data_IF_253284542256
#
_entry.id   IF_253284542256
#
_cell.length_a   1.000
_cell.length_b   1.000
_cell.length_c   1.000
_cell.angle_alpha   90.00
_cell.angle_beta   90.00
_cell.angle_gamma   90.00
#
_symmetry.space_group_name_H-M   'P 1'
#
loop_
_entity.id
_entity.type
_entity.pdbx_description
1 polymer ?
#
# COMPACT_ATOMS: atom_id res chain seq x y z
N UNK A 1 -38.98 -3.57 -58.84
CA UNK A 1 -38.37 -3.10 -57.72
C UNK A 1 -38.98 -4.00 -56.32
N UNK A 2 -38.00 -4.63 -56.06
CA UNK A 2 -38.97 -5.37 -54.38
C UNK A 2 -39.29 -4.62 -53.55
N UNK A 3 -40.24 -4.93 -52.70
CA UNK A 3 -40.55 -4.18 -51.60
C UNK A 3 -39.80 -4.19 -50.63
N UNK A 4 -39.89 -3.15 -50.13
CA UNK A 4 -38.35 -2.80 -49.40
C UNK A 4 -38.71 -4.14 -48.01
N UNK A 5 -37.41 -5.13 -47.33
CA UNK A 5 -37.48 -5.85 -45.95
C UNK A 5 -37.54 -4.85 -44.80
N UNK A 6 -38.96 -4.76 -44.85
CA UNK A 6 -38.77 -3.92 -43.63
C UNK A 6 -38.38 -4.94 -41.80
N UNK A 7 -38.94 -6.35 -42.44
CA UNK A 7 -38.80 -7.25 -41.35
C UNK A 7 -36.91 -7.44 -40.94
N UNK A 8 -36.64 -7.61 -42.26
CA UNK A 8 -35.04 -8.21 -41.75
C UNK A 8 -34.36 -6.62 -41.32
N UNK A 9 -34.88 -5.82 -41.82
CA UNK A 9 -34.20 -4.22 -40.87
C UNK A 9 -34.78 -3.99 -39.64
N UNK A 10 -35.80 -4.44 -39.17
CA UNK A 10 -36.09 -5.06 -37.90
C UNK A 10 -35.47 -5.74 -36.79
N UNK A 11 -35.23 -6.75 -37.55
CA UNK A 11 -34.29 -8.04 -37.05
C UNK A 11 -32.73 -7.23 -36.55
N UNK A 12 -32.16 -6.70 -37.48
CA UNK A 12 -31.11 -6.01 -38.37
C UNK A 12 -30.92 -4.87 -36.96
N UNK A 13 -31.71 -4.06 -36.63
CA UNK A 13 -32.01 -2.72 -35.44
C UNK A 13 -32.14 -3.76 -34.17
N UNK A 14 -32.57 -5.03 -34.04
CA UNK A 14 -32.72 -5.82 -32.91
C UNK A 14 -31.13 -6.20 -32.53
N UNK A 15 -30.75 -6.95 -33.50
CA UNK A 15 -29.19 -7.36 -32.88
C UNK A 15 -28.29 -6.28 -33.05
N UNK A 16 -28.39 -4.97 -33.25
CA UNK A 16 -27.88 -3.76 -32.98
C UNK A 16 -28.11 -3.45 -31.45
N UNK A 17 -29.45 -3.78 -30.98
CA UNK A 17 -29.71 -3.50 -29.84
C UNK A 17 -29.34 -4.47 -28.72
N UNK A 18 -29.07 -5.49 -29.04
CA UNK A 18 -28.72 -6.51 -28.47
C UNK A 18 -27.56 -6.60 -28.09
N UNK A 19 -26.63 -5.92 -29.26
CA UNK A 19 -24.95 -5.96 -28.87
C UNK A 19 -24.74 -5.02 -28.04
N UNK A 20 -25.44 -4.09 -28.13
CA UNK A 20 -25.68 -2.56 -27.14
C UNK A 20 -25.69 -2.50 -25.22
N UNK A 21 -26.75 -3.83 -25.27
CA UNK A 21 -27.46 -4.95 -23.95
C UNK A 21 -25.50 -5.27 -23.30
N UNK A 22 -25.12 -6.28 -24.51
CA UNK A 22 -23.82 -6.91 -24.12
C UNK A 22 -22.50 -5.40 -23.69
N UNK A 23 -22.64 -4.56 -24.76
CA UNK A 23 -21.63 -3.76 -24.21
C UNK A 23 -21.97 -2.88 -23.09
N UNK A 24 -22.65 -2.42 -22.96
CA UNK A 24 -23.48 -1.58 -21.64
C UNK A 24 -23.20 -2.73 -20.40
N UNK A 25 -23.93 -4.08 -20.39
CA UNK A 25 -23.35 -4.80 -19.31
C UNK A 25 -21.74 -5.20 -18.80
N UNK A 26 -20.87 -5.07 -19.66
CA UNK A 26 -19.51 -5.38 -19.78
C UNK A 26 -19.10 -4.12 -19.15
N UNK A 27 -19.45 -3.35 -19.79
CA UNK A 27 -19.00 -2.04 -19.31
C UNK A 27 -19.64 -1.52 -17.49
N UNK A 28 -20.40 -1.80 -17.46
CA UNK A 28 -20.95 -1.51 -16.05
C UNK A 28 -20.51 -2.56 -14.93
N UNK A 29 -20.25 -3.53 -15.59
CA UNK A 29 -19.74 -4.84 -14.30
C UNK A 29 -18.14 -4.34 -14.20
N UNK A 30 -17.58 -4.39 -14.95
CA UNK A 30 -16.48 -4.08 -15.02
C UNK A 30 -15.64 -2.34 -14.11
N UNK A 31 -16.63 -1.12 -14.67
CA UNK A 31 -16.41 -0.34 -13.90
C UNK A 31 -17.09 -0.12 -12.21
N UNK A 32 -17.63 -1.19 -11.95
CA UNK A 32 -18.64 -1.30 -10.86
C UNK A 32 -17.90 -0.77 -9.40
N UNK A 33 -17.77 -0.13 -8.85
CA UNK A 33 -17.16 -0.26 -7.31
C UNK A 33 -17.62 -1.43 -6.74
N UNK A 34 -16.93 -1.91 -6.05
CA UNK A 34 -17.32 -3.38 -5.29
C UNK A 34 -17.91 -3.27 -3.83
N UNK A 35 -17.35 -1.85 -3.17
CA UNK A 35 -18.03 -1.77 -1.97
C UNK A 35 -19.33 -1.00 -2.20
N UNK A 36 -20.19 -0.09 -3.52
CA UNK A 36 -21.29 0.26 -3.42
C UNK A 36 -21.82 -1.07 -3.66
N UNK A 37 -21.27 -2.08 -4.69
CA UNK A 37 -22.21 -3.21 -4.97
C UNK A 37 -22.50 -3.99 -3.64
N UNK A 38 -21.66 -3.68 -2.62
CA UNK A 38 -21.83 -4.86 -1.86
C UNK A 38 -22.92 -4.07 -0.53
N UNK A 39 -22.70 -2.95 -0.42
CA UNK A 39 -24.01 -1.79 -0.11
C UNK A 39 -25.60 -1.87 -0.52
N UNK A 40 -25.69 -1.93 -1.90
CA UNK A 40 -26.69 -2.32 -2.35
C UNK A 40 -26.97 -4.19 -2.12
N UNK A 41 -26.36 -4.80 -2.03
CA UNK A 41 -26.62 -6.19 -1.86
C UNK A 41 -27.58 -6.33 -0.37
N UNK A 42 -26.34 -5.77 0.35
CA UNK A 42 -26.89 -5.61 2.20
C UNK A 42 -27.83 -5.22 1.90
N UNK A 43 -28.84 -3.83 0.92
CA UNK A 43 -29.84 -3.65 1.11
C UNK A 43 -30.98 -4.80 0.46
N UNK A 44 -30.39 -5.99 -0.07
CA UNK A 44 -31.48 -6.95 -0.30
C UNK A 44 -31.24 -7.08 -1.99
N UNK A 45 -30.55 -5.98 -2.68
CA UNK A 45 -30.52 -6.33 -3.80
C UNK A 45 -29.77 -7.75 -4.71
N UNK A 46 -30.72 -8.51 -4.72
CA UNK A 46 -30.30 -9.75 -5.54
C UNK A 46 -29.32 -9.72 -7.11
N UNK A 47 -29.61 -8.61 -7.87
CA UNK A 47 -29.00 -8.10 -8.67
C UNK A 47 -27.51 -7.66 -8.58
N UNK A 48 -27.60 -7.27 -7.02
CA UNK A 48 -26.13 -6.76 -7.32
C UNK A 48 -25.35 -8.03 -6.49
N UNK A 49 -26.26 -9.01 -5.80
CA UNK A 49 -25.07 -10.60 -5.59
C UNK A 49 -24.81 -10.85 -6.83
N UNK A 50 -25.90 -10.72 -7.51
CA UNK A 50 -25.05 -11.16 -8.95
C UNK A 50 -24.35 -10.74 -9.47
N UNK A 51 -24.18 -9.40 -9.57
CA UNK A 51 -22.94 -8.80 -10.20
C UNK A 51 -21.77 -8.10 -9.69
N UNK A 52 -21.71 -8.61 -8.11
CA UNK A 52 -20.47 -9.04 -7.13
C UNK A 52 -19.92 -10.28 -7.76
N UNK A 53 -20.51 -11.90 -7.73
CA UNK A 53 -20.04 -13.00 -8.50
C UNK A 53 -19.48 -12.92 -9.57
N UNK A 54 -20.36 -12.24 -10.44
CA UNK A 54 -19.38 -11.87 -12.18
C UNK A 54 -18.21 -10.58 -11.65
N UNK A 55 -18.36 -9.91 -11.04
CA UNK A 55 -17.21 -9.28 -11.72
C UNK A 55 -15.65 -9.71 -9.88
N UNK A 56 -16.10 -11.37 -9.90
CA UNK A 56 -14.87 -11.70 -8.86
C UNK A 56 -14.26 -12.78 -10.05
N UNK A 57 -14.79 -13.17 -10.80
CA UNK A 57 -14.26 -14.19 -12.00
C UNK A 57 -14.79 -13.08 -12.88
N UNK A 58 -13.91 -12.04 -13.58
CA UNK A 58 -13.94 -11.22 -14.79
C UNK A 58 -13.67 -12.11 -16.01
N UNK A 59 -12.75 -13.07 -16.01
CA UNK A 59 -11.87 -13.52 -17.36
C UNK A 59 -13.24 -14.39 -17.73
N UNK A 60 -13.78 -15.37 -17.11
CA UNK A 60 -14.79 -15.92 -17.63
C UNK A 60 -16.27 -15.21 -17.91
N UNK A 61 -16.58 -13.93 -17.26
CA UNK A 61 -17.27 -12.94 -17.78
C UNK A 61 -16.85 -12.28 -19.03
N UNK A 62 -16.15 -11.94 -19.22
CA UNK A 62 -15.41 -10.84 -20.35
C UNK A 62 -15.47 -12.17 -21.20
N UNK A 63 -14.87 -12.81 -21.32
CA UNK A 63 -15.12 -14.24 -22.52
C UNK A 63 -16.30 -14.27 -22.95
N UNK A 64 -17.59 -14.39 -22.07
CA UNK A 64 -18.74 -14.55 -22.32
C UNK A 64 -19.17 -13.39 -23.41
N UNK A 65 -19.01 -12.47 -22.83
CA UNK A 65 -19.94 -11.31 -23.48
C UNK A 65 -18.97 -11.28 -24.90
N UNK A 66 -17.65 -11.40 -24.34
CA UNK A 66 -17.08 -10.94 -26.20
C UNK A 66 -17.25 -11.70 -27.18
N UNK A 67 -17.83 -13.38 -26.60
CA UNK A 67 -18.35 -14.68 -27.58
C UNK A 67 -19.85 -13.40 -28.14
N UNK A 68 -20.44 -13.27 -27.30
CA UNK A 68 -21.88 -12.34 -27.41
C UNK A 68 -21.62 -11.73 -28.26
N UNK A 69 -21.21 -10.67 -28.38
CA UNK A 69 -21.06 -9.26 -29.10
C UNK A 69 -19.95 -9.56 -30.29
N UNK A 70 -19.41 -10.78 -30.65
CA UNK A 70 -18.34 -10.87 -31.80
C UNK A 70 -19.82 -11.72 -32.55
N UNK A 71 -20.45 -12.65 -32.04
CA UNK A 71 -21.70 -13.39 -32.73
C UNK A 71 -22.61 -12.45 -33.24
N UNK A 72 -23.36 -11.88 -31.99
CA UNK A 72 -24.14 -10.86 -32.84
C UNK A 72 -23.46 -10.09 -33.99
N UNK A 73 -22.10 -9.37 -34.15
CA UNK A 73 -22.13 -8.71 -34.91
C UNK A 73 -21.52 -9.74 -35.97
N UNK A 74 -21.32 -10.63 -35.91
CA UNK A 74 -20.84 -11.64 -37.51
C UNK A 74 -22.26 -11.91 -37.81
N UNK A 75 -23.07 -11.76 -37.13
CA UNK A 75 -24.85 -12.34 -37.71
C UNK A 75 -25.50 -11.53 -38.10
N UNK A 76 -25.22 -10.10 -37.38
CA UNK A 76 -25.69 -8.59 -38.46
C UNK A 76 -25.20 -8.16 -39.73
N UNK A 77 -23.79 -8.18 -39.63
CA UNK A 77 -23.25 -8.24 -40.95
C UNK A 77 -23.49 -8.91 -42.29
N UNK A 78 -23.22 -10.50 -41.72
CA UNK A 78 -23.80 -11.19 -42.87
C UNK A 78 -25.19 -11.37 -43.27
N UNK A 79 -25.95 -10.86 -41.95
CA UNK A 79 -27.68 -10.52 -42.50
C UNK A 79 -27.79 -9.73 -43.24
N UNK A 80 -27.17 -8.64 -42.82
CA UNK A 80 -27.47 -7.18 -43.46
C UNK A 80 -27.03 -7.24 -45.35
N UNK A 81 -26.27 -7.60 -45.11
CA UNK A 81 -25.43 -7.87 -46.51
C UNK A 81 -26.06 -8.70 -47.63
N UNK A 82 -27.01 -9.81 -46.98
CA UNK A 82 -27.58 -10.67 -47.73
C UNK A 82 -29.53 -10.36 -48.04
N UNK A 83 -29.90 -9.72 -46.81
CA UNK A 83 -30.96 -9.15 -47.77
C UNK A 83 -31.12 -7.90 -47.44
N UNK A 84 -30.25 -6.96 -47.67
CA UNK A 84 -30.46 -5.26 -48.15
C UNK A 84 -29.88 -5.08 -49.03
N UNK A 85 -28.67 -5.46 -49.52
CA UNK A 85 -27.82 -5.82 -50.66
C UNK A 85 -28.43 -5.23 -52.18
N UNK A 86 -29.20 -6.11 -52.24
CA UNK A 86 -29.74 -6.28 -53.13
C UNK A 86 -31.37 -5.03 -54.13
N UNK A 87 -32.28 -4.74 -52.45
CA UNK A 87 -32.76 -4.27 -52.43
C UNK A 87 -32.67 -2.49 -52.61
N UNK A 88 -31.56 -2.34 -51.90
CA UNK A 88 -30.61 -1.35 -51.95
C UNK A 88 -29.93 -0.91 -53.67
N UNK A 89 -29.66 -1.46 -53.87
CA UNK A 89 -28.99 -1.82 -55.11
C UNK A 89 -29.53 -1.34 -56.46
N UNK A 90 -30.89 -2.45 -56.05
CA UNK A 90 -32.26 -2.03 -57.14
C UNK A 90 -32.77 -0.25 -56.89
N UNK A 91 -32.76 0.21 -56.30
CA UNK A 91 -32.65 1.59 -55.78
C UNK A 91 -32.11 2.73 -56.23
N UNK A 92 -30.76 2.08 -56.03
CA UNK A 92 -29.51 2.56 -56.78
C UNK A 92 -29.44 3.00 -57.98
N UNK A 93 -29.78 1.91 -58.68
CA UNK A 93 -29.54 1.67 -60.58
C UNK A 93 -31.15 2.45 -60.82
N UNK A 94 -31.97 2.44 -60.04
CA UNK A 94 -33.42 3.47 -60.68
C UNK A 94 -33.15 4.83 -60.13
N UNK A 95 -32.41 5.65 -59.19
CA UNK A 95 -31.96 6.79 -59.25
C UNK A 95 -31.00 7.05 -59.89
N UNK A 96 -29.76 6.44 -60.50
CA UNK A 96 -28.80 6.95 -60.41
C UNK A 96 -27.97 6.30 -61.95
N UNK A 97 -29.20 5.45 -62.71
CA UNK A 97 -28.78 5.24 -63.90
C UNK A 97 -28.03 3.82 -63.87
N UNK A 98 -27.29 3.28 -62.73
CA UNK A 98 -26.00 2.67 -62.98
C UNK A 98 -26.57 1.34 -62.85
N UNK A 99 -25.50 0.38 -64.00
CA UNK A 99 -25.65 -0.62 -64.38
C UNK A 99 -25.75 -1.91 -63.41
N UNK A 100 -26.86 -3.04 -63.55
CA UNK A 100 -27.01 -3.52 -62.20
C UNK A 100 -26.27 -4.51 -61.59
N UNK A 101 -25.06 -4.63 -62.25
CA UNK A 101 -24.15 -5.04 -61.40
C UNK A 101 -23.50 -4.18 -60.53
N UNK A 102 -22.72 -3.21 -61.00
CA UNK A 102 -22.33 -1.81 -60.15
C UNK A 102 -23.14 -1.75 -59.36
N UNK A 103 -24.44 -1.32 -59.64
CA UNK A 103 -25.28 -1.07 -58.06
C UNK A 103 -25.44 -2.29 -57.20
N UNK A 104 -25.29 -2.76 -57.67
CA UNK A 104 -25.37 -4.33 -56.37
C UNK A 104 -24.36 -3.92 -55.40
N UNK A 105 -23.26 -4.29 -56.16
CA UNK A 105 -21.66 -3.98 -55.36
C UNK A 105 -21.92 -2.95 -54.88
N UNK A 106 -22.43 -1.51 -55.30
CA UNK A 106 -22.04 -0.63 -54.14
C UNK A 106 -23.45 -0.13 -53.31
N UNK A 107 -24.79 -1.04 -53.40
CA UNK A 107 -25.69 -1.21 -52.26
C UNK A 107 -24.96 -2.05 -51.37
N UNK A 108 -24.17 -3.31 -51.57
CA UNK A 108 -23.87 -4.09 -50.60
C UNK A 108 -22.84 -3.03 -49.87
N UNK A 109 -22.22 -2.47 -50.27
CA UNK A 109 -20.83 -1.59 -49.78
C UNK A 109 -21.39 -0.70 -48.47
N UNK A 110 -22.53 0.03 -49.46
CA UNK A 110 -23.36 1.30 -48.73
C UNK A 110 -23.81 0.69 -47.08
N UNK A 111 -24.37 -0.89 -47.69
CA UNK A 111 -25.04 -1.21 -46.65
C UNK A 111 -24.31 -1.34 -45.40
N UNK A 112 -23.43 -2.27 -45.79
CA UNK A 112 -22.26 -2.15 -44.86
C UNK A 112 -21.38 -1.65 -43.88
N UNK A 113 -21.10 -0.62 -44.83
CA UNK A 113 -20.64 0.96 -43.99
C UNK A 113 -21.85 1.55 -43.32
N UNK A 114 -22.79 1.80 -43.69
CA UNK A 114 -24.04 2.47 -43.06
C UNK A 114 -24.43 1.18 -41.09
N UNK A 115 -24.47 -0.15 -41.75
CA UNK A 115 -24.73 -0.85 -40.14
C UNK A 115 -23.41 -1.17 -39.39
N UNK A 116 -22.57 -1.05 -40.17
CA UNK A 116 -21.21 -1.16 -39.21
C UNK A 116 -21.19 0.56 -38.62
N UNK A 117 -21.08 1.57 -38.91
CA UNK A 117 -21.72 2.74 -38.04
C UNK A 117 -22.50 2.89 -37.37
N UNK A 118 -23.98 2.49 -37.66
CA UNK A 118 -24.93 2.57 -36.94
C UNK A 118 -24.88 0.96 -35.77
N UNK A 119 -24.27 0.14 -35.62
CA UNK A 119 -23.91 -0.96 -34.93
C UNK A 119 -22.86 -0.30 -34.00
N UNK A 120 -21.13 0.42 -34.32
CA UNK A 120 -20.77 1.29 -33.38
C UNK A 120 -20.47 2.11 -32.81
N UNK A 121 -21.96 2.79 -33.27
CA UNK A 121 -22.59 4.06 -32.24
C UNK A 121 -23.30 3.27 -31.27
N UNK A 122 -24.60 2.66 -31.87
CA UNK A 122 -25.28 2.32 -30.94
C UNK A 122 -25.34 1.12 -29.96
N UNK A 123 -24.78 0.20 -31.11
CA UNK A 123 -24.10 -1.13 -30.49
C UNK A 123 -23.47 -1.45 -29.24
N UNK A 124 -22.41 -0.06 -29.46
CA UNK A 124 -21.05 -0.16 -28.66
C UNK A 124 -20.62 1.61 -27.87
N UNK A 125 -20.49 2.20 -28.40
CA UNK A 125 -20.14 3.50 -28.10
C UNK A 125 -21.22 4.02 -27.27
N UNK A 126 -22.31 4.62 -27.62
CA UNK A 126 -23.33 4.89 -26.64
C UNK A 126 -23.68 4.40 -25.43
N UNK A 127 -23.82 2.92 -25.60
CA UNK A 127 -24.24 1.83 -24.54
C UNK A 127 -23.13 2.07 -23.54
N UNK A 128 -21.96 1.78 -23.95
CA UNK A 128 -20.65 1.99 -23.18
C UNK A 128 -20.52 3.30 -21.93
N UNK A 129 -20.93 4.32 -22.76
CA UNK A 129 -20.68 5.62 -22.23
C UNK A 129 -21.90 5.89 -21.21
N UNK A 130 -22.73 5.48 -21.44
CA UNK A 130 -24.06 5.33 -20.63
C UNK A 130 -23.72 4.61 -19.13
N UNK A 131 -22.94 3.12 -19.40
CA UNK A 131 -22.53 2.59 -18.18
C UNK A 131 -21.61 2.96 -17.44
N UNK A 132 -21.55 4.03 -17.92
CA UNK A 132 -20.06 4.70 -17.28
C UNK A 132 -20.72 5.69 -15.90
N UNK A 133 -21.80 6.17 -16.14
CA UNK A 133 -22.79 7.20 -15.76
C UNK A 133 -22.93 7.18 -14.42
N UNK A 134 -23.30 5.36 -14.30
CA UNK A 134 -24.16 5.06 -13.18
C UNK A 134 -24.05 3.14 -13.41
N UNK A 135 -22.73 3.17 -13.29
CA UNK A 135 -22.60 2.20 -13.57
C UNK A 135 -23.28 0.54 -12.49
N UNK A 136 -22.75 0.79 -10.96
CA UNK A 136 -23.51 0.01 -10.41
C UNK A 136 -25.32 -0.65 -10.10
N UNK A 137 -26.00 0.51 -10.57
CA UNK A 137 -27.38 0.44 -10.92
C UNK A 137 -27.59 -0.30 -12.39
N UNK A 138 -26.75 -0.01 -13.35
CA UNK A 138 -27.10 -1.03 -14.42
C UNK A 138 -26.54 -2.29 -14.56
N UNK A 139 -25.43 -2.70 -13.44
CA UNK A 139 -24.66 -4.26 -13.28
C UNK A 139 -26.05 -4.61 -12.47
N UNK A 140 -26.02 -4.25 -11.49
CA UNK A 140 -27.42 -5.07 -10.50
C UNK A 140 -28.25 -5.27 -11.52
N UNK A 141 -29.00 -4.41 -12.31
CA UNK A 141 -30.06 -4.65 -13.18
C UNK A 141 -29.63 -6.29 -14.16
N UNK A 142 -28.24 -5.90 -14.91
CA UNK A 142 -28.15 -6.80 -16.24
C UNK A 142 -27.50 -7.97 -15.59
N UNK A 143 -26.88 -7.92 -14.54
CA UNK A 143 -26.11 -9.27 -13.79
C UNK A 143 -27.22 -10.54 -13.88
N UNK A 144 -28.35 -10.58 -13.58
CA UNK A 144 -28.83 -11.81 -13.33
C UNK A 144 -29.47 -12.51 -14.94
N UNK A 145 -29.72 -11.77 -15.99
CA UNK A 145 -29.27 -11.92 -17.16
C UNK A 145 -28.13 -12.64 -17.71
N UNK A 146 -27.03 -11.96 -17.50
CA UNK A 146 -25.77 -12.06 -17.84
C UNK A 146 -24.93 -13.26 -17.20
N UNK A 147 -25.41 -13.42 -15.75
CA UNK A 147 -25.59 -14.93 -14.97
C UNK A 147 -25.82 -16.49 -15.54
N UNK A 148 -26.96 -16.20 -16.51
CA UNK A 148 -27.66 -17.23 -17.00
C UNK A 148 -26.74 -17.39 -18.05
N UNK A 149 -26.60 -16.09 -18.96
CA UNK A 149 -25.76 -16.41 -19.63
C UNK A 149 -24.69 -17.15 -20.17
N UNK A 150 -23.67 -16.54 -18.67
CA UNK A 150 -22.25 -17.07 -18.22
C UNK A 150 -22.33 -18.30 -18.70
N UNK A 151 -23.39 -18.95 -17.70
CA UNK A 151 -23.60 -20.17 -17.52
C UNK A 151 -23.83 -21.24 -18.52
N UNK A 152 -24.60 -20.45 -19.77
CA UNK A 152 -24.65 -21.27 -20.80
C UNK A 152 -23.93 -21.46 -21.78
N UNK A 153 -22.81 -20.29 -22.00
CA UNK A 153 -21.66 -20.17 -22.40
C UNK A 153 -20.62 -20.35 -21.88
N UNK A 154 -20.62 -21.18 -20.66
CA UNK A 154 -19.24 -21.50 -19.72
C UNK A 154 -18.53 -22.52 -20.63
N UNK A 155 -19.29 -23.69 -21.72
CA UNK A 155 -18.31 -24.87 -22.32
C UNK A 155 -17.36 -23.73 -23.54
N UNK A 156 -18.08 -22.88 -23.99
CA UNK A 156 -17.47 -22.36 -25.50
C UNK A 156 -16.21 -20.75 -24.67
N UNK A 157 -16.59 -20.45 -23.24
CA UNK A 157 -15.30 -19.71 -23.17
C UNK A 157 -14.42 -20.88 -22.70
N UNK A 158 -14.47 -21.83 -21.76
CA UNK A 158 -13.57 -22.57 -21.39
C UNK A 158 -12.53 -22.77 -22.48
N UNK A 159 -13.16 -23.05 -23.92
CA UNK A 159 -12.45 -23.45 -24.97
C UNK A 159 -11.36 -22.34 -25.19
N UNK A 160 -11.78 -20.99 -25.05
CA UNK A 160 -11.34 -19.54 -25.66
C UNK A 160 -10.20 -19.52 -23.94
N UNK A 161 -10.40 -19.67 -23.08
CA UNK A 161 -9.53 -19.55 -22.26
C UNK A 161 -8.42 -20.19 -22.48
N UNK A 162 -8.76 -21.69 -22.57
CA UNK A 162 -7.43 -22.90 -22.73
C UNK A 162 -6.65 -22.61 -23.98
N UNK A 163 -7.35 -21.97 -25.03
CA UNK A 163 -6.91 -21.50 -26.08
C UNK A 163 -5.91 -20.18 -26.07
N UNK A 164 -6.85 -19.65 -25.61
CA UNK A 164 -5.64 -18.41 -24.89
C UNK A 164 -4.11 -18.18 -23.80
N UNK A 165 -4.49 -19.51 -23.17
CA UNK A 165 -3.36 -20.27 -21.92
C UNK A 165 -2.16 -20.49 -22.99
N UNK A 166 -2.60 -21.62 -24.16
CA UNK A 166 -1.76 -22.06 -24.71
C UNK A 166 -0.90 -21.23 -25.90
N UNK A 167 -1.75 -19.86 -26.21
CA UNK A 167 -0.68 -18.59 -27.25
C UNK A 167 0.25 -18.28 -26.49
N UNK A 168 -0.36 -17.90 -25.02
CA UNK A 168 0.66 -17.27 -24.11
C UNK A 168 1.91 -18.18 -23.74
N UNK A 169 1.57 -19.52 -23.37
CA UNK A 169 2.34 -20.46 -23.10
C UNK A 169 3.90 -20.41 -24.30
N UNK A 170 3.24 -20.31 -25.45
CA UNK A 170 3.55 -20.50 -26.90
C UNK A 170 4.87 -19.29 -26.93
N UNK A 171 4.22 -18.04 -26.11
CA UNK A 171 4.91 -16.76 -26.50
C UNK A 171 6.02 -16.52 -25.77
N UNK A 172 6.26 -17.76 -24.20
CA UNK A 172 7.14 -17.65 -23.30
C UNK A 172 6.36 -16.86 -22.38
N UNK A 173 5.77 -16.82 -21.96
CA UNK A 173 4.75 -16.10 -21.00
C UNK A 173 4.03 -16.86 -19.71
N UNK A 174 4.96 -17.36 -18.92
CA UNK A 174 3.90 -17.87 -18.10
C UNK A 174 3.52 -16.97 -16.83
N UNK A 175 1.82 -16.97 -17.08
CA UNK A 175 1.04 -16.23 -16.45
C UNK A 175 1.10 -16.67 -14.65
N UNK A 176 1.87 -15.30 -14.42
CA UNK A 176 1.87 -15.53 -12.74
C UNK A 176 0.88 -14.60 -12.16
N UNK A 177 0.31 -15.51 -11.67
CA UNK A 177 -1.32 -15.03 -11.06
C UNK A 177 -1.18 -14.58 -9.82
N UNK A 178 0.27 -14.24 -9.29
CA UNK A 178 -0.24 -13.77 -7.80
C UNK A 178 -0.09 -12.54 -7.70
N UNK A 179 -1.20 -11.51 -8.05
CA UNK A 179 -1.64 -10.05 -7.77
C UNK A 179 -1.26 -10.01 -5.51
N UNK A 180 0.40 -10.21 -5.37
CA UNK A 180 0.54 -9.92 -3.79
C UNK A 180 0.48 -8.20 -4.23
N UNK A 181 -0.55 -8.04 -3.28
CA UNK A 181 -0.40 -6.58 -2.94
C UNK A 181 0.97 -6.05 -2.49
N UNK A 182 1.73 -5.04 -3.09
CA UNK A 182 3.34 -5.20 -2.68
C UNK A 182 3.53 -3.93 -1.90
N UNK A 183 3.93 -3.73 -1.06
CA UNK A 183 4.18 -2.63 -0.05
C UNK A 183 4.15 -1.34 -0.44
N UNK A 184 4.72 -1.04 -2.07
CA UNK A 184 4.36 0.33 -2.61
C UNK A 184 3.10 0.56 -2.44
N UNK A 185 1.80 -0.92 -3.43
CA UNK A 185 0.72 -0.18 -3.08
C UNK A 185 0.03 -0.18 -2.15
N UNK A 186 0.15 -0.52 -0.73
CA UNK A 186 -0.26 -0.53 0.17
C UNK A 186 -0.03 0.77 0.89
N UNK A 187 1.27 1.30 0.47
CA UNK A 187 1.71 2.71 0.67
C UNK A 187 0.63 3.60 -0.09
N UNK A 188 0.91 3.65 -1.65
CA UNK A 188 -0.13 4.20 -2.74
C UNK A 188 -1.58 4.06 -2.17
N UNK A 189 -2.54 2.95 -1.79
CA UNK A 189 -4.04 3.21 -1.38
C UNK A 189 -3.97 4.56 0.09
N UNK A 190 -3.05 4.11 1.04
CA UNK A 190 -3.08 4.57 2.34
C UNK A 190 -3.06 6.18 2.22
N UNK A 191 -2.02 7.19 0.95
CA UNK A 191 -1.87 8.11 0.72
C UNK A 191 -2.83 8.63 0.02
N UNK A 192 -3.81 7.55 -0.75
CA UNK A 192 -5.01 8.03 -1.52
C UNK A 192 -6.26 7.79 -0.62
N UNK A 193 -6.28 7.29 0.50
CA UNK A 193 -7.54 7.31 1.62
C UNK A 193 -6.55 8.87 2.53
N UNK A 194 -5.90 9.30 2.93
CA UNK A 194 -5.39 10.70 3.66
C UNK A 194 -6.01 11.41 2.24
N UNK A 195 -5.62 11.69 1.09
CA UNK A 195 -6.32 12.65 0.06
C UNK A 195 -7.51 12.75 -0.02
N UNK A 196 -8.35 11.81 -0.03
CA UNK A 196 -9.24 11.82 -0.26
C UNK A 196 -10.18 12.25 1.46
N UNK A 197 -10.12 12.69 2.54
CA UNK A 197 -9.90 12.67 3.54
C UNK A 197 -10.82 11.51 4.61
N UNK A 198 -10.44 10.32 3.97
CA UNK A 198 -10.98 9.30 4.62
C UNK A 198 -10.69 9.13 6.01
N UNK A 199 -8.92 9.15 6.10
CA UNK A 199 -8.08 9.22 6.95
C UNK A 199 -7.41 10.14 7.01
N UNK A 200 -7.19 11.18 8.68
CA UNK A 200 -6.58 12.04 8.91
C UNK A 200 -4.60 11.96 8.91
N UNK A 201 -4.16 13.05 8.84
CA UNK A 201 -2.52 13.39 8.73
C UNK A 201 -2.16 11.93 9.87
N UNK A 202 -2.68 12.82 11.11
CA UNK A 202 -1.80 11.98 12.20
C UNK A 202 -2.12 10.34 11.66
N UNK A 203 -3.53 9.99 11.28
CA UNK A 203 -3.17 8.33 11.44
C UNK A 203 -2.51 7.59 10.33
N UNK A 204 -2.02 8.52 9.25
CA UNK A 204 -1.71 8.36 7.99
C UNK A 204 -0.56 8.11 8.60
N UNK A 205 0.28 8.97 9.62
CA UNK A 205 1.79 8.74 9.86
C UNK A 205 1.96 7.30 10.95
N UNK A 206 0.72 7.01 11.77
CA UNK A 206 1.11 6.19 12.57
C UNK A 206 0.44 4.93 11.85
N UNK A 207 0.04 4.80 10.50
CA UNK A 207 0.25 3.43 9.58
C UNK A 207 1.45 3.13 9.29
N UNK A 208 2.15 4.71 8.14
CA UNK A 208 3.41 4.42 7.90
C UNK A 208 4.31 4.15 9.32
N UNK A 209 4.45 4.29 10.17
CA UNK A 209 5.06 4.53 11.42
C UNK A 209 4.65 3.13 11.08
N UNK A 210 3.48 2.24 12.08
CA UNK A 210 3.69 0.56 11.83
C UNK A 210 4.41 -0.57 10.77
N UNK A 211 3.78 0.09 9.36
CA UNK A 211 5.08 -0.73 8.65
C UNK A 211 6.19 -0.39 8.36
N UNK A 212 6.94 0.54 8.14
CA UNK A 212 8.51 1.45 8.46
C UNK A 212 9.04 0.11 10.26
N UNK A 213 8.34 0.27 10.83
CA UNK A 213 8.65 -0.52 12.38
C UNK A 213 8.74 -2.13 11.88
N UNK A 214 7.90 -2.67 10.66
CA UNK A 214 7.80 -3.86 10.37
C UNK A 214 9.43 -4.93 9.61
N UNK A 215 9.93 -3.50 9.22
CA UNK A 215 11.60 -3.58 8.07
C UNK A 215 12.62 -3.44 9.03
N UNK A 216 12.40 -2.53 10.41
CA UNK A 216 13.18 -2.13 11.50
C UNK A 216 14.06 -3.54 11.98
N UNK A 217 14.99 -3.77 12.41
CA UNK A 217 16.03 -4.35 13.66
C UNK A 217 15.98 -3.58 14.71
N UNK A 218 15.73 -4.42 15.54
CA UNK A 218 15.87 -3.94 17.03
C UNK A 218 17.13 -2.77 17.36
N UNK A 219 18.18 -3.20 16.78
CA UNK A 219 19.34 -2.04 16.64
C UNK A 219 18.60 -0.37 16.35
N UNK A 220 17.71 -0.64 15.41
CA UNK A 220 17.61 1.00 14.98
C UNK A 220 16.04 1.63 15.90
N UNK A 221 16.14 0.98 16.90
CA UNK A 221 15.05 1.61 17.99
C UNK A 221 15.25 1.40 19.28
N UNK A 222 16.30 0.52 19.80
CA UNK A 222 16.64 0.62 20.54
C UNK A 222 17.22 1.67 21.86
N UNK A 223 16.98 1.79 22.81
CA UNK A 223 18.00 2.66 23.32
C UNK A 223 19.24 2.47 23.67
N UNK A 224 20.62 3.04 23.14
CA UNK A 224 21.95 2.57 23.10
C UNK A 224 22.31 2.51 24.44
N UNK A 225 23.43 1.46 24.67
CA UNK A 225 24.14 1.33 25.93
C UNK A 225 24.83 2.87 26.71
N UNK A 226 25.19 3.74 26.01
CA UNK A 226 25.73 4.66 26.50
C UNK A 226 24.74 5.70 26.93
N UNK A 227 23.17 5.31 26.68
CA UNK A 227 22.40 6.44 27.59
C UNK A 227 21.63 5.40 28.29
N UNK A 228 22.01 4.56 28.42
CA UNK A 228 20.93 3.54 29.60
C UNK A 228 21.64 4.15 30.80
N UNK A 229 20.50 4.43 31.61
CA UNK A 229 20.92 4.32 33.18
C UNK A 229 21.06 3.00 33.91
N UNK A 230 21.84 2.86 34.80
CA UNK A 230 21.99 1.54 35.69
C UNK A 230 22.12 2.12 36.75
N UNK A 231 22.39 0.90 38.01
CA UNK A 231 22.65 1.03 39.17
C UNK A 231 23.93 -0.26 38.99
N UNK A 232 25.37 0.18 40.02
CA UNK A 232 25.76 -0.95 40.41
C UNK A 232 25.11 -1.65 41.80
N UNK A 233 25.77 -2.65 41.47
CA UNK A 233 25.16 -3.90 43.00
C UNK A 233 26.10 -3.94 44.02
N UNK A 234 27.00 -2.92 43.86
CA UNK A 234 27.75 -2.20 45.03
C UNK A 234 27.56 -1.11 45.62
N UNK A 235 26.81 -0.36 45.25
CA UNK A 235 26.62 1.09 45.71
C UNK A 235 26.31 0.89 46.73
N UNK A 236 26.26 2.36 47.74
CA UNK A 236 25.71 2.32 48.87
C UNK A 236 24.37 2.98 48.82
N UNK A 237 23.29 2.50 50.35
CA UNK A 237 22.10 2.70 50.24
C UNK A 237 21.70 4.89 49.60
N UNK A 238 23.12 5.22 50.02
CA UNK A 238 23.28 6.70 49.94
C UNK A 238 23.13 7.19 48.52
N UNK A 239 23.82 6.25 47.74
CA UNK A 239 24.23 6.56 46.26
C UNK A 239 23.13 6.03 45.41
N UNK A 240 22.40 4.68 46.14
CA UNK A 240 21.25 4.51 45.31
C UNK A 240 20.07 5.64 45.36
N UNK A 241 20.08 6.11 46.50
CA UNK A 241 18.89 6.88 47.30
C UNK A 241 19.57 8.24 46.08
N UNK A 242 20.39 8.75 45.74
CA UNK A 242 20.68 10.22 45.15
C UNK A 242 20.61 9.44 43.60
N UNK A 243 20.38 8.61 43.18
CA UNK A 243 20.35 8.09 41.86
C UNK A 243 18.78 8.02 41.46
N UNK A 244 17.91 7.39 42.24
CA UNK A 244 16.41 6.99 42.55
C UNK A 244 15.83 8.66 42.12
N UNK A 245 16.48 9.56 42.79
CA UNK A 245 15.72 10.72 43.06
C UNK A 245 16.17 11.80 41.86
N UNK A 246 17.85 10.75 41.30
CA UNK A 246 17.79 11.91 40.01
C UNK A 246 17.17 11.40 38.71
N UNK A 247 16.59 9.89 38.92
CA UNK A 247 16.52 8.76 37.58
C UNK A 247 15.09 9.53 37.25
N UNK A 248 14.73 9.90 36.03
CA UNK A 248 13.42 10.18 35.42
C UNK A 248 12.63 8.77 35.01
N UNK A 249 13.52 7.48 35.20
CA UNK A 249 13.07 6.28 35.20
C UNK A 249 12.39 5.25 36.12
N UNK A 250 11.43 4.27 35.84
CA UNK A 250 10.78 3.30 36.38
C UNK A 250 10.99 2.38 36.49
N UNK A 251 12.56 2.08 35.98
CA UNK A 251 13.26 0.46 35.70
C UNK A 251 14.44 0.88 35.12
N UNK A 252 15.22 0.37 35.79
CA UNK A 252 16.85 0.60 36.03
C UNK A 252 17.42 -0.92 35.82
N UNK A 253 18.60 -0.85 35.13
CA UNK A 253 19.40 -1.70 34.98
C UNK A 253 20.11 -2.01 36.14
N UNK A 254 20.45 -3.30 37.03
CA UNK A 254 21.49 -3.09 37.85
C UNK A 254 22.71 -4.18 36.93
N UNK A 255 23.75 -3.76 37.64
CA UNK A 255 25.15 -4.55 36.85
C UNK A 255 26.10 -4.56 37.83
N UNK A 256 26.79 -5.03 37.72
CA UNK A 256 28.31 -5.47 38.53
C UNK A 256 29.80 -4.91 38.06
N UNK A 257 29.77 -3.74 38.41
CA UNK A 257 31.06 -2.77 38.37
C UNK A 257 31.28 -1.95 36.44
N UNK A 258 30.47 -2.92 35.94
CA UNK A 258 30.16 -2.30 34.37
C UNK A 258 28.93 -2.48 33.78
N UNK A 259 28.33 -1.66 32.93
CA UNK A 259 27.19 -1.80 32.30
C UNK A 259 27.37 -3.68 31.07
N UNK A 260 28.35 -3.90 30.83
CA UNK A 260 28.67 -5.14 30.08
C UNK A 260 28.27 -6.38 31.34
N UNK A 261 27.64 -5.64 32.33
CA UNK A 261 27.97 -6.91 33.68
C UNK A 261 26.19 -7.02 34.09
N UNK A 262 25.30 -7.39 33.14
CA UNK A 262 24.08 -6.63 34.03
C UNK A 262 23.62 -8.50 34.52
N UNK A 263 22.93 -7.98 35.71
CA UNK A 263 22.52 -8.81 36.37
C UNK A 263 20.78 -9.24 36.41
N UNK A 264 20.17 -8.18 36.13
CA UNK A 264 18.90 -7.93 35.86
C UNK A 264 18.21 -6.21 35.68
N UNK A 265 17.06 -6.26 35.98
CA UNK A 265 16.14 -5.02 36.11
C UNK A 265 15.32 -5.01 37.60
N UNK A 266 15.38 -3.85 38.20
CA UNK A 266 14.84 -3.22 39.14
C UNK A 266 13.51 -2.42 38.95
N UNK A 267 12.04 -2.30 39.74
CA UNK A 267 12.02 -1.47 39.58
C UNK A 267 11.73 -0.62 40.93
N UNK A 268 11.91 0.48 40.23
CA UNK A 268 12.16 2.15 41.35
C UNK A 268 11.17 2.09 42.32
N UNK A 269 10.11 1.43 42.23
CA UNK A 269 8.90 1.49 43.45
C UNK A 269 9.02 -0.04 44.56
N UNK A 270 9.94 -0.32 43.79
CA UNK A 270 10.14 -2.09 45.03
C UNK A 270 11.38 -1.48 45.63
N UNK A 271 12.25 -0.70 45.32
CA UNK A 271 13.31 -0.29 46.06
C UNK A 271 12.89 0.96 46.99
N UNK A 272 12.01 1.92 46.93
CA UNK A 272 11.24 3.12 46.90
C UNK A 272 10.25 2.09 48.56
N UNK A 273 9.87 0.78 48.25
CA UNK A 273 9.19 0.25 49.21
C UNK A 273 9.87 -0.40 50.37
N UNK A 274 11.31 -0.69 49.99
CA UNK A 274 12.30 -1.24 50.73
C UNK A 274 12.51 -0.09 51.84
N UNK A 275 13.02 1.06 51.15
CA UNK A 275 13.27 2.47 51.97
C UNK A 275 11.90 2.53 52.86
N UNK A 276 10.67 2.72 52.72
CA UNK A 276 9.86 3.10 53.23
C UNK A 276 9.52 2.29 54.41
N UNK A 277 9.57 1.10 54.38
CA UNK A 277 9.78 -0.14 55.17
C UNK A 277 10.83 -0.05 56.20
N UNK A 278 11.58 0.54 56.03
CA UNK A 278 13.25 0.78 57.01
C UNK A 278 14.16 -0.29 56.16
N UNK A 279 13.71 -1.33 55.73
CA UNK A 279 14.99 -2.75 55.36
C UNK A 279 15.50 -2.59 54.26
N UNK A 280 16.82 -2.48 54.61
CA UNK A 280 18.40 -2.76 53.65
C UNK A 280 18.19 -3.04 52.27
N UNK A 281 18.66 -1.94 51.64
CA UNK A 281 18.16 -2.05 49.92
C UNK A 281 19.37 -3.22 49.79
N UNK A 282 18.99 -4.82 49.04
CA UNK A 282 19.59 -5.60 47.82
C UNK A 282 19.28 -5.37 46.87
N UNK A 283 20.19 -4.59 45.94
CA UNK A 283 19.50 -4.50 44.69
C UNK A 283 19.89 -6.24 44.03
N UNK A 284 20.51 -7.11 44.47
CA UNK A 284 20.62 -8.04 43.66
C UNK A 284 19.73 -8.96 43.78
N UNK A 285 18.62 -9.21 45.04
CA UNK A 285 17.60 -9.69 45.53
C UNK A 285 16.13 -8.99 44.93
N UNK A 286 16.50 -7.76 44.41
CA UNK A 286 15.31 -7.24 44.18
C UNK A 286 15.52 -7.30 42.42
N UNK A 287 16.32 -7.38 41.77
CA UNK A 287 16.80 -7.58 40.39
C UNK A 287 15.70 -9.15 40.04
N UNK A 288 15.50 -8.28 38.67
CA UNK A 288 14.83 -9.63 38.10
C UNK A 288 15.34 -9.62 36.69
N UNK A 289 15.20 -10.83 36.03
CA UNK A 289 16.01 -11.25 34.83
C UNK A 289 15.25 -10.65 33.67
N UNK A 290 15.57 -10.28 32.72
CA UNK A 290 15.23 -9.18 31.59
C UNK A 290 15.92 -10.25 30.67
N UNK A 291 14.30 -10.69 29.49
CA UNK A 291 14.52 -10.98 28.18
C UNK A 291 16.05 -10.47 27.73
N UNK A 292 17.07 -11.92 26.80
CA UNK A 292 17.95 -11.18 26.38
C UNK A 292 17.57 -11.34 24.08
N UNK A 293 17.78 -10.58 23.94
CA UNK A 293 17.38 -10.23 22.06
C UNK A 293 19.00 -9.91 21.14
N UNK A 294 18.80 -10.61 20.10
CA UNK A 294 19.87 -10.09 18.78
C UNK A 294 19.84 -8.70 18.61
N UNK A 295 20.43 -7.99 18.32
CA UNK A 295 20.44 -6.26 17.86
C UNK A 295 19.51 -6.74 16.20
N UNK A 296 19.88 -8.00 15.49
CA UNK A 296 19.38 -7.78 14.92
C UNK A 296 17.99 -8.72 14.50
N UNK A 297 17.18 -8.89 15.18
CA UNK A 297 15.96 -9.05 15.38
C UNK A 297 14.52 -8.24 15.37
N UNK A 298 14.02 -8.05 14.32
CA UNK A 298 12.75 -7.74 14.12
C UNK A 298 12.11 -6.84 14.90
N UNK A 299 12.05 -5.62 15.23
CA UNK A 299 11.16 -4.86 16.47
C UNK A 299 9.70 -5.33 16.57
N UNK A 300 9.54 -6.09 15.08
CA UNK A 300 8.07 -6.41 15.78
C UNK A 300 8.01 -7.72 16.84
N UNK A 301 8.67 -8.57 16.46
CA UNK A 301 9.12 -9.67 16.97
C UNK A 301 9.43 -9.41 18.30
N UNK A 302 10.54 -8.50 18.82
CA UNK A 302 10.70 -7.89 19.72
C UNK A 302 9.62 -7.08 21.01
N UNK A 303 8.76 -6.73 20.43
CA UNK A 303 7.29 -6.75 20.94
C UNK A 303 6.59 -7.38 21.73
N UNK A 304 6.66 -8.92 20.68
CA UNK A 304 5.78 -9.80 21.34
C UNK A 304 6.85 -10.28 22.27
N UNK A 305 8.18 -10.49 22.22
CA UNK A 305 9.35 -10.87 23.37
C UNK A 305 8.36 -9.98 25.21
N UNK A 306 8.80 -8.63 24.40
CA UNK A 306 8.53 -7.31 25.76
C UNK A 306 7.40 -8.12 26.18
N UNK A 307 6.09 -8.27 25.26
CA UNK A 307 4.42 -8.51 25.80
C UNK A 307 4.50 -9.58 26.92
N UNK A 308 5.22 -10.37 26.53
CA UNK A 308 4.92 -11.64 27.11
C UNK A 308 6.41 -11.63 28.37
N UNK A 309 7.01 -10.66 28.59
CA UNK A 309 8.00 -10.37 29.99
C UNK A 309 7.64 -10.02 31.10
N UNK A 310 8.10 -10.34 31.90
CA UNK A 310 7.70 -10.10 33.30
C UNK A 310 7.83 -8.69 34.00
N UNK A 311 8.83 -7.98 33.33
CA UNK A 311 9.06 -6.39 33.20
C UNK A 311 9.61 -6.31 31.83
N UNK A 312 8.49 -5.38 31.25
CA UNK A 312 9.12 -5.35 29.92
C UNK A 312 9.87 -3.89 29.63
N UNK A 313 11.06 -4.62 29.52
CA UNK A 313 12.63 -4.10 28.72
C UNK A 313 13.09 -5.57 28.79
N UNK A 314 13.97 -5.25 27.95
CA UNK A 314 14.97 -6.52 27.18
C UNK A 314 16.12 -6.19 26.54
N UNK A 315 17.39 -6.64 27.30
CA UNK A 315 18.77 -6.25 26.80
C UNK A 315 18.82 -6.94 25.44
N UNK A 316 19.54 -5.45 24.76
CA UNK A 316 20.10 -6.08 23.13
C UNK A 316 21.77 -6.57 23.29
N UNK A 317 21.80 -7.30 22.58
CA UNK A 317 23.60 -7.83 22.70
C UNK A 317 23.59 -7.99 21.13
N UNK A 318 24.60 -8.35 20.75
CA UNK A 318 25.48 -8.61 19.32
C UNK A 318 25.81 -9.62 19.55
N UNK A 319 26.15 -10.29 17.97
CA UNK A 319 26.92 -11.74 17.91
C UNK A 319 27.74 -12.35 18.79
N UNK A 320 28.62 -11.33 19.48
CA UNK A 320 29.58 -11.59 20.23
C UNK A 320 29.33 -12.11 21.91
N UNK A 321 27.91 -11.50 22.06
CA UNK A 321 27.44 -11.32 23.26
C UNK A 321 27.60 -9.99 24.79
N UNK A 322 27.97 -8.73 23.67
CA UNK A 322 28.48 -7.63 24.03
C UNK A 322 27.17 -6.75 24.06
N UNK A 323 27.01 -6.60 25.45
CA UNK A 323 25.55 -5.54 25.89
C UNK A 323 25.69 -4.24 25.24
N UNK A 324 24.80 -4.07 23.77
CA UNK A 324 24.30 -2.92 22.86
C UNK A 324 23.42 -1.69 23.65
N UNK A 325 22.60 -2.31 24.59
CA UNK A 325 21.47 -1.48 24.59
C UNK A 325 20.35 -1.92 25.42
N UNK A 326 19.10 -1.69 25.35
CA UNK A 326 17.98 -1.73 25.84
C UNK A 326 17.12 -1.35 24.98
N UNK A 327 15.92 -2.47 24.58
CA UNK A 327 14.43 -2.21 24.47
C UNK A 327 13.39 -2.06 25.17
N UNK A 328 12.36 -1.68 24.71
CA UNK A 328 11.09 -1.15 25.95
C UNK A 328 10.07 -0.73 24.73
N UNK A 329 8.20 -1.20 25.36
CA UNK A 329 7.77 -0.78 24.68
C UNK A 329 7.64 0.67 24.22
N UNK A 330 7.99 1.64 24.87
CA UNK A 330 7.81 3.25 24.49
C UNK A 330 8.77 3.20 23.80
N UNK A 331 10.08 2.43 23.00
CA UNK A 331 11.01 2.71 22.00
C UNK A 331 10.33 2.19 20.66
N UNK A 332 9.56 1.49 20.78
CA UNK A 332 8.52 1.03 20.12
C UNK A 332 7.37 1.65 19.48
N UNK A 333 6.93 2.18 20.57
CA UNK A 333 5.83 2.73 20.50
C UNK A 333 6.26 4.66 19.95
N UNK A 334 7.41 5.26 20.20
CA UNK A 334 7.70 5.92 19.59
C UNK A 334 8.13 6.00 18.07
N UNK A 335 8.92 4.24 17.90
CA UNK A 335 9.03 4.17 16.46
C UNK A 335 7.81 4.17 15.60
N UNK A 336 6.98 4.24 16.08
CA UNK A 336 5.37 4.46 15.61
C UNK A 336 4.78 5.64 15.23
N UNK A 337 4.23 6.32 16.29
CA UNK A 337 3.76 7.74 16.92
C UNK A 337 4.54 8.87 16.45
N UNK A 338 5.78 8.58 16.72
CA UNK A 338 6.71 9.94 17.24
C UNK A 338 7.77 9.63 18.57
N UNK A 339 8.24 10.38 19.14
CA UNK A 339 9.17 10.57 20.23
C UNK A 339 7.77 11.24 21.02
N UNK A 340 7.21 10.58 22.06
CA UNK A 340 6.54 11.37 23.02
C UNK A 340 7.16 12.30 24.22
N UNK A 341 6.28 13.38 24.32
CA UNK A 341 7.18 14.10 25.38
C UNK A 341 7.31 13.81 26.39
N UNK A 342 8.42 13.84 26.61
CA UNK A 342 8.58 12.83 28.12
C UNK A 342 8.77 14.19 29.14
N UNK A 343 8.42 14.44 30.48
CA UNK A 343 8.64 15.42 31.31
C UNK A 343 9.96 16.27 31.40
N UNK A 344 10.78 15.48 30.83
CA UNK A 344 11.99 15.45 31.42
C UNK A 344 13.07 15.77 30.26
N UNK A 345 12.36 15.43 28.85
CA UNK A 345 12.99 16.13 27.27
C UNK A 345 12.77 17.58 27.26
N UNK A 346 14.17 18.29 27.39
CA UNK A 346 13.55 20.04 27.32
C UNK A 346 13.36 20.46 25.94
N UNK A 347 12.32 19.86 25.67
CA UNK A 347 11.36 19.75 24.47
C UNK A 347 12.28 20.48 23.19
N UNK A 348 13.01 19.36 22.93
CA UNK A 348 13.83 19.98 21.15
C UNK A 348 12.78 18.91 20.83
N UNK A 349 12.54 19.41 19.19
CA UNK A 349 11.94 18.77 18.29
C UNK A 349 12.72 17.95 17.51
N UNK A 350 12.76 16.84 16.98
CA UNK A 350 13.61 16.00 16.34
C UNK A 350 14.24 16.63 14.92
N UNK A 351 13.23 17.37 14.78
CA UNK A 351 13.03 18.05 13.37
C UNK A 351 12.22 19.42 13.28
N UNK A 352 12.84 20.66 12.92
CA UNK A 352 12.56 21.90 12.92
C UNK A 352 12.78 22.25 11.21
N UNK A 353 11.46 22.71 10.92
CA UNK A 353 11.13 23.01 9.65
C UNK A 353 11.60 25.17 10.09
N UNK A 354 12.54 25.22 9.54
CA UNK A 354 12.54 27.00 9.56
C UNK A 354 12.12 28.04 8.74
N UNK A 355 12.01 29.18 8.81
CA UNK A 355 11.43 30.39 8.00
C UNK A 355 12.44 29.99 6.53
N UNK A 356 13.61 29.69 6.53
CA UNK A 356 13.85 30.02 5.44
C UNK A 356 13.97 28.40 4.63
N UNK A 357 13.50 27.79 4.78
CA UNK A 357 13.24 26.46 3.87
C UNK A 357 14.16 25.59 4.42
N UNK A 358 15.08 25.65 5.93
CA UNK A 358 16.47 24.64 6.23
C UNK A 358 15.49 23.91 7.15
N UNK A 359 15.79 22.62 7.30
CA UNK A 359 15.58 22.17 8.59
C UNK A 359 16.68 21.97 9.59
N UNK A 360 16.32 22.03 10.86
CA UNK A 360 17.28 21.79 11.30
C UNK A 360 16.63 20.35 11.81
N UNK A 361 18.02 19.47 12.05
CA UNK A 361 17.69 17.86 12.25
C UNK A 361 18.15 17.44 13.23
N UNK A 362 18.14 16.59 14.42
CA UNK A 362 18.66 15.76 15.68
C UNK A 362 19.11 14.35 14.81
N UNK A 363 20.72 14.87 15.27
CA UNK A 363 21.61 14.09 14.82
C UNK A 363 21.08 11.92 15.27
N UNK A 364 20.29 12.22 16.04
CA UNK A 364 20.09 10.88 16.83
C UNK A 364 18.65 10.89 15.79
N UNK A 365 17.63 11.47 15.00
CA UNK A 365 16.61 11.18 14.50
C UNK A 365 16.89 9.75 13.14
N UNK A 366 16.04 9.28 13.10
CA UNK A 366 15.94 7.58 12.73
C UNK A 366 16.30 8.74 10.80
N UNK A 367 17.13 7.69 9.95
CA UNK A 367 17.51 8.20 8.87
C UNK A 367 16.34 7.82 7.87
N UNK A 368 15.31 7.17 8.09
CA UNK A 368 14.31 6.91 7.05
C UNK A 368 13.01 7.81 7.36
N UNK A 369 13.12 8.47 8.50
CA UNK A 369 12.14 9.87 8.71
C UNK A 369 12.78 11.01 8.42
N UNK A 370 13.86 11.18 8.42
CA UNK A 370 14.94 12.11 7.16
C UNK A 370 14.74 11.90 5.62
N UNK A 371 14.49 11.08 5.75
CA UNK A 371 14.50 10.37 3.99
C UNK A 371 12.71 10.59 3.57
N UNK A 372 11.94 10.11 4.28
CA UNK A 372 10.74 10.88 3.83
C UNK A 372 10.40 12.11 3.97
N UNK A 373 11.56 13.23 4.72
CA UNK A 373 11.02 14.58 4.81
C UNK A 373 11.71 15.44 3.79
N UNK A 374 12.90 14.65 2.93
CA UNK A 374 13.73 15.12 2.15
C UNK A 374 13.36 14.81 0.71
N UNK A 375 12.37 13.61 0.59
CA UNK A 375 12.66 13.06 -0.27
C UNK A 375 14.05 12.05 -0.88
N UNK A 376 14.64 11.82 -0.14
CA UNK A 376 15.32 10.84 -0.83
C UNK A 376 15.54 9.80 -0.59
N UNK A 377 16.29 8.90 -1.75
CA UNK A 377 15.78 7.34 -1.29
C UNK A 377 17.25 6.74 -0.97
N UNK A 378 17.25 5.70 0.38
CA UNK A 378 18.03 5.29 1.22
C UNK A 378 18.28 4.15 0.22
N UNK A 379 19.29 3.09 0.84
CA UNK A 379 19.75 1.92 0.14
C UNK A 379 18.57 0.85 1.15
N UNK A 380 17.99 -0.22 0.62
CA UNK A 380 17.64 -1.28 1.28
C UNK A 380 18.72 -1.68 2.57
N UNK A 381 20.11 -2.19 1.92
CA UNK A 381 20.86 -2.72 2.89
C UNK A 381 22.41 -1.55 3.77
N UNK A 382 22.05 -0.95 4.29
CA UNK A 382 22.76 0.06 5.04
C UNK A 382 23.56 -0.33 6.76
N UNK A 383 24.42 0.11 6.92
CA UNK A 383 24.78 -0.38 8.37
C UNK A 383 24.66 0.95 9.30
N UNK A 384 23.67 1.70 8.97
CA UNK A 384 23.54 3.37 10.04
C UNK A 384 21.68 3.25 9.95
N UNK A 385 21.33 3.66 10.97
CA UNK A 385 19.98 3.72 11.36
C UNK A 385 19.86 5.21 11.72
N UNK A 386 20.82 6.65 11.83
CA UNK A 386 20.35 7.67 12.44
C UNK A 386 20.51 8.63 11.18
N UNK A 387 20.62 9.74 11.27
CA UNK A 387 20.72 11.37 10.37
C UNK A 387 22.36 10.84 10.96
N UNK A 388 23.00 10.88 11.91
CA UNK A 388 24.57 10.98 12.31
C UNK A 388 24.58 9.93 11.50
N UNK A 389 24.55 8.49 11.15
CA UNK A 389 25.17 7.48 11.21
C UNK A 389 24.93 7.62 9.24
N UNK A 390 23.69 8.30 8.90
CA UNK A 390 24.05 8.70 7.36
C UNK A 390 25.25 9.64 7.29
N UNK A 391 24.95 10.62 7.77
CA UNK A 391 26.29 11.47 7.34
C UNK A 391 27.57 10.97 7.33
N UNK A 392 27.82 10.18 8.58
CA UNK A 392 29.04 9.35 9.02
C UNK A 392 29.67 8.19 8.06
N UNK A 393 28.32 7.95 7.36
CA UNK A 393 28.90 6.69 6.25
C UNK A 393 28.95 7.67 4.71
N UNK A 394 28.60 9.33 4.74
CA UNK A 394 28.50 9.39 3.40
C UNK A 394 30.07 10.46 3.78
N UNK A 395 30.37 10.56 4.78
CA UNK A 395 31.75 11.35 5.14
C UNK A 395 33.09 10.53 4.86
N UNK A 396 32.77 9.40 5.73
CA UNK A 396 33.98 8.53 6.10
C UNK A 396 35.01 8.74 7.04
N UNK A 397 34.27 9.66 8.03
CA UNK A 397 34.94 10.05 9.09
C UNK A 397 34.21 10.95 9.69
N UNK A 398 35.02 11.18 11.32
CA UNK A 398 34.33 11.90 12.52
C UNK A 398 34.30 13.79 12.00
N UNK A 399 33.03 14.22 11.70
CA UNK A 399 33.17 15.51 10.75
C UNK A 399 33.49 16.48 12.40
N UNK A 400 33.81 17.60 12.18
CA UNK A 400 34.18 19.26 12.72
C UNK A 400 32.35 19.68 12.70
N UNK A 401 32.88 20.24 13.79
CA UNK A 401 31.43 21.62 13.49
C UNK A 401 31.69 22.77 12.52
N UNK A 402 30.41 22.68 11.66
CA UNK A 402 30.72 23.82 10.28
C UNK A 402 31.36 22.98 9.31
N UNK A 403 31.38 21.74 9.13
CA UNK A 403 31.79 20.48 8.22
C UNK A 403 30.24 20.48 7.41
N UNK A 404 30.09 20.45 5.98
CA UNK A 404 29.34 20.51 5.17
C UNK A 404 29.62 19.66 4.19
N UNK A 405 28.27 18.70 3.74
CA UNK A 405 28.77 17.66 2.80
C UNK A 405 27.08 18.03 1.59
N UNK A 406 27.41 18.30 0.27
CA UNK A 406 26.26 17.91 -0.45
C UNK A 406 25.64 16.72 -0.87
N UNK A 407 24.27 15.87 -0.89
CA UNK A 407 24.15 14.59 -1.10
C UNK A 407 22.89 14.87 -1.89
N UNK A 408 22.82 14.98 -3.25
CA UNK A 408 21.15 15.42 -4.45
C UNK A 408 21.29 16.04 -4.44
N UNK A 409 20.02 16.82 -3.82
CA UNK A 409 19.33 18.60 -3.81
C UNK A 409 19.62 19.20 -2.43
N UNK A 410 20.64 18.43 -1.82
CA UNK A 410 20.26 18.47 -0.10
C UNK A 410 22.09 19.48 0.36
N UNK A 411 21.47 20.14 0.84
CA UNK A 411 23.31 20.26 1.72
C UNK A 411 23.41 20.31 3.19
N UNK A 412 24.19 19.39 3.79
CA UNK A 412 23.96 18.63 5.17
C UNK A 412 25.33 19.84 5.46
N UNK A 413 25.16 20.12 6.54
CA UNK A 413 26.04 20.94 7.78
C UNK A 413 25.61 20.71 9.54
N UNK A 414 27.01 20.24 9.72
CA UNK A 414 27.30 19.97 11.61
C UNK A 414 26.88 21.37 12.42
N UNK A 415 26.11 21.72 12.58
CA UNK A 415 25.96 22.54 13.70
C UNK A 415 26.06 22.55 15.03
N UNK A 416 26.10 21.21 15.60
CA UNK A 416 26.69 20.85 17.03
C UNK A 416 27.26 19.72 17.00
N UNK A 417 28.16 19.77 18.15
CA UNK A 417 29.23 18.10 18.45
C UNK A 417 28.73 17.77 19.89
N UNK A 418 28.29 17.24 20.22
CA UNK A 418 28.90 16.71 21.81
C UNK A 418 29.41 15.31 21.80
N UNK A 419 30.43 16.14 21.99
CA UNK A 419 31.87 15.18 22.31
C UNK A 419 32.39 14.74 20.68
N UNK A 420 31.93 13.57 20.70
CA UNK A 420 32.65 12.67 19.49
C UNK A 420 30.72 12.20 18.58
N UNK A 421 29.83 12.45 19.31
CA UNK A 421 28.02 12.25 18.08
C UNK A 421 27.84 13.90 18.09
N UNK A 422 27.79 13.64 16.97
CA UNK A 422 27.07 14.43 15.69
C UNK A 422 25.34 14.89 16.52
N UNK A 423 25.18 15.63 17.24
CA UNK A 423 23.74 16.69 18.06
C UNK A 423 23.03 16.75 16.92
N UNK A 424 23.12 18.13 16.44
CA UNK A 424 22.80 18.82 15.39
C UNK A 424 23.04 18.96 14.49
N UNK A 425 22.10 18.97 12.95
CA UNK A 425 22.70 19.09 11.26
C UNK A 425 21.43 20.36 11.17
N UNK A 426 21.92 21.25 10.54
CA UNK A 426 20.99 22.19 9.43
C UNK A 426 21.39 21.57 7.79
N UNK A 427 19.79 21.19 7.75
CA UNK A 427 20.07 20.58 5.89
C UNK A 427 19.35 21.68 5.07
N UNK A 428 19.61 22.53 4.11
CA UNK A 428 19.07 22.99 3.23
C UNK A 428 19.22 22.35 1.59
N UNK A 429 18.90 23.62 1.10
CA UNK A 429 18.32 23.11 -0.66
C UNK A 429 20.08 23.47 -0.68
N UNK A 430 20.39 22.65 -2.21
CA UNK A 430 22.20 23.03 -2.52
C UNK A 430 21.78 23.77 -3.10
#
# INVERSE_FOLDING_TARGET
MHAFPWLDAGIIVALIILNGVFAMSEMAIVSSRKPRLRAMANSGSRGAKAAIRLAEHPGHFLSTVQIGITLVSIVNGAFSGASLAVPVGERLSAWFGLIPETAESVGFGLVIVTITYLSLIIGELVPKQFALRGPERIAARMAPFMAGLTRLLTPAAWVLERSTHYVFVALGQRHSADHSVTEEELRSVVAEAETAGVIEEQEHAMITGVMRLADRQVRGVMTPRGQVEWLDAGDSDAEIRAALVATPHTRLLVAEGSVDMVIGVIQARDVVAALIEGRPIDLRALARPAPVLPDVIDAVDALAVLRDAAIPIALVHDEYGHFEGIVTPADLLAAIAGAFRSDIDNGEEAAVLREDGSWLLSGSMAADEMADRLGLDLPASRDYQTVAGYLLAELRHLPETGEALTVGEWRFEVVDMDGRKIDKLLVSPA
#
